data_IF_589325864100
#
_entry.id   IF_589325864100
#
_cell.length_a   1.000
_cell.length_b   1.000
_cell.length_c   1.000
_cell.angle_alpha   90.00
_cell.angle_beta   90.00
_cell.angle_gamma   90.00
#
_symmetry.space_group_name_H-M   'P 1'
#
loop_
_entity.id
_entity.type
_entity.pdbx_description
1 polymer ?
#
# COMPACT_ATOMS: atom_id res chain seq x y z
N UNK A 1 -25.12 -0.30 -7.83
CA UNK A 1 -25.75 -0.75 -6.71
C UNK A 1 -25.61 -2.76 -7.48
N UNK A 2 -26.28 -2.72 -8.67
CA UNK A 2 -25.87 -3.98 -8.89
C UNK A 2 -24.81 -4.66 -8.96
N UNK A 3 -24.10 -3.78 -9.97
CA UNK A 3 -22.87 -4.28 -10.69
C UNK A 3 -21.41 -4.65 -9.17
N UNK A 4 -21.93 -4.02 -7.99
CA UNK A 4 -21.36 -3.87 -6.68
C UNK A 4 -21.84 -5.54 -6.03
N UNK A 5 -22.63 -5.70 -6.09
CA UNK A 5 -23.00 -6.93 -5.59
C UNK A 5 -23.06 -8.26 -6.26
N UNK A 6 -22.59 -8.04 -7.60
CA UNK A 6 -22.56 -9.19 -8.42
C UNK A 6 -20.78 -9.48 -8.67
N UNK A 7 -20.29 -8.60 -8.54
CA UNK A 7 -18.60 -8.43 -8.25
C UNK A 7 -18.19 -8.92 -6.79
N UNK A 8 -18.71 -8.59 -6.00
CA UNK A 8 -18.75 -8.91 -4.18
C UNK A 8 -19.38 -10.30 -4.11
N UNK A 9 -20.25 -11.33 -4.82
CA UNK A 9 -20.64 -12.12 -4.74
C UNK A 9 -19.56 -13.05 -5.52
N UNK A 10 -19.36 -12.95 -6.29
CA UNK A 10 -18.31 -13.61 -7.33
C UNK A 10 -16.63 -13.66 -6.22
N UNK A 11 -16.45 -12.60 -5.79
CA UNK A 11 -15.28 -12.78 -5.21
C UNK A 11 -15.43 -13.33 -3.88
N UNK A 12 -15.98 -13.39 -3.09
CA UNK A 12 -16.92 -14.41 -1.90
C UNK A 12 -17.02 -15.43 -1.91
N UNK A 13 -17.28 -16.03 -3.78
CA UNK A 13 -17.58 -17.53 -3.58
C UNK A 13 -15.99 -17.74 -4.16
N UNK A 14 -15.14 -16.98 -5.09
CA UNK A 14 -13.63 -16.97 -4.82
C UNK A 14 -13.04 -17.41 -3.33
N UNK A 15 -13.11 -16.44 -2.68
CA UNK A 15 -12.08 -16.42 -1.24
C UNK A 15 -13.17 -17.84 -0.27
N UNK A 16 -14.39 -18.12 -0.56
CA UNK A 16 -14.56 -19.68 -0.67
C UNK A 16 -14.16 -21.05 -0.68
N UNK A 17 -13.81 -21.20 -2.20
CA UNK A 17 -13.57 -21.92 -3.00
C UNK A 17 -11.99 -22.73 -2.45
N UNK A 18 -11.19 -21.22 -2.43
CA UNK A 18 -9.83 -21.15 -2.33
C UNK A 18 -8.93 -21.70 -0.57
N UNK A 19 -10.68 -21.67 0.40
CA UNK A 19 -10.81 -21.44 1.89
C UNK A 19 -10.97 -23.51 1.81
N UNK A 20 -11.77 -23.87 0.93
CA UNK A 20 -12.46 -25.55 1.18
C UNK A 20 -10.88 -26.08 0.85
N UNK A 21 -10.26 -25.67 -0.56
CA UNK A 21 -8.91 -26.27 -1.20
C UNK A 21 -7.69 -26.33 0.25
N UNK A 22 -8.00 -25.24 1.07
CA UNK A 22 -6.74 -24.92 2.01
C UNK A 22 -7.02 -25.89 2.88
N UNK A 23 -8.64 -26.06 3.26
CA UNK A 23 -9.09 -27.04 4.25
C UNK A 23 -8.57 -28.54 4.34
N UNK A 24 -8.49 -28.79 2.62
CA UNK A 24 -8.34 -30.48 2.41
C UNK A 24 -7.08 -30.84 2.34
N UNK A 25 -6.25 -30.08 2.19
CA UNK A 25 -4.76 -29.72 2.38
C UNK A 25 -4.28 -30.08 3.45
N UNK A 26 -4.75 -29.29 4.99
CA UNK A 26 -4.47 -29.88 6.29
C UNK A 26 -4.30 -31.41 6.50
N UNK A 27 -5.43 -32.00 5.54
CA UNK A 27 -5.08 -32.93 6.27
C UNK A 27 -3.87 -34.08 5.79
N UNK A 28 -3.03 -33.05 5.02
CA UNK A 28 -1.76 -34.12 4.25
C UNK A 28 -0.47 -33.72 5.16
N UNK A 29 0.53 -34.17 5.18
CA UNK A 29 1.46 -33.40 5.81
C UNK A 29 3.12 -33.06 4.54
N UNK A 30 3.10 -33.66 3.49
CA UNK A 30 4.03 -33.62 2.66
C UNK A 30 4.59 -32.04 1.58
N UNK A 31 5.81 -32.18 1.23
CA UNK A 31 6.22 -30.89 1.15
C UNK A 31 5.56 -30.80 -0.41
N UNK A 32 4.63 -31.62 -1.15
CA UNK A 32 4.08 -30.94 -2.46
C UNK A 32 2.57 -30.01 -1.55
N UNK A 33 1.93 -30.91 -1.06
CA UNK A 33 0.87 -30.36 0.53
C UNK A 33 1.06 -28.44 0.51
N UNK A 34 2.48 -28.59 1.43
CA UNK A 34 2.80 -27.73 1.76
C UNK A 34 3.05 -26.43 0.93
N UNK A 35 3.48 -26.91 -0.59
CA UNK A 35 3.70 -25.66 -1.74
C UNK A 35 2.27 -25.39 -1.92
N UNK A 36 1.63 -26.22 -2.19
CA UNK A 36 -0.01 -25.83 -2.83
C UNK A 36 -0.37 -24.77 -1.64
N UNK A 37 -0.38 -25.01 -0.35
CA UNK A 37 -1.27 -24.58 0.88
C UNK A 37 -0.38 -23.11 0.20
N UNK A 38 0.58 -22.95 0.47
CA UNK A 38 1.52 -21.52 0.06
C UNK A 38 1.06 -20.79 -0.82
N UNK A 39 0.89 -21.27 -2.26
CA UNK A 39 0.38 -20.72 -3.67
C UNK A 39 -0.93 -20.23 -2.86
N UNK A 40 -2.02 -21.13 -2.28
CA UNK A 40 -3.98 -20.75 -1.87
C UNK A 40 -3.34 -19.32 -0.96
N UNK A 41 -2.69 -19.50 -0.27
CA UNK A 41 -2.32 -18.77 0.67
C UNK A 41 -2.14 -17.16 -0.40
N UNK A 42 -0.65 -17.03 -1.11
CA UNK A 42 -0.81 -15.83 -2.03
C UNK A 42 -2.01 -15.81 -2.89
N UNK A 43 -2.73 -16.33 -3.20
CA UNK A 43 -3.61 -16.69 -4.04
C UNK A 43 -4.55 -15.58 -3.32
N UNK A 44 -5.30 -16.11 -1.65
CA UNK A 44 -6.11 -15.22 -1.24
C UNK A 44 -5.77 -13.75 -0.77
N UNK A 45 -4.13 -13.23 -0.56
CA UNK A 45 -4.11 -12.13 -0.66
C UNK A 45 -4.16 -11.40 -1.50
N UNK A 46 -4.32 -11.68 -2.57
CA UNK A 46 -4.41 -11.15 -4.08
C UNK A 46 -5.43 -10.97 -4.21
N UNK A 47 -6.92 -11.60 -3.87
CA UNK A 47 -8.02 -11.42 -3.76
C UNK A 47 -8.34 -10.85 -2.90
N UNK A 48 -7.90 -10.54 -1.65
CA UNK A 48 -8.35 -9.77 -0.54
C UNK A 48 -7.88 -8.15 -1.05
N UNK A 49 -6.82 -8.16 -1.78
CA UNK A 49 -6.33 -6.95 -2.21
C UNK A 49 -7.29 -6.04 -3.23
N UNK A 50 -7.47 -7.17 -4.39
CA UNK A 50 -8.40 -6.91 -5.72
C UNK A 50 -9.89 -6.46 -4.39
N UNK A 51 -10.66 -7.07 -3.81
CA UNK A 51 -11.82 -6.72 -3.01
C UNK A 51 -11.78 -5.49 -2.34
N UNK A 52 -10.32 -5.13 -1.82
CA UNK A 52 -10.01 -4.02 -1.19
C UNK A 52 -10.14 -2.80 -2.32
N UNK A 53 -9.68 -2.99 -3.41
CA UNK A 53 -9.51 -2.10 -4.39
C UNK A 53 -10.92 -1.76 -4.95
N UNK A 54 -11.93 -3.04 -5.74
CA UNK A 54 -12.95 -2.47 -5.84
C UNK A 54 -14.07 -2.21 -4.97
N UNK A 55 -13.63 -2.79 -4.10
CA UNK A 55 -14.69 -1.91 -2.20
C UNK A 55 -14.44 -0.24 -2.00
N UNK A 56 -13.35 0.14 -2.67
CA UNK A 56 -12.80 1.29 -2.50
C UNK A 56 -13.22 2.08 -4.06
N UNK A 57 -12.91 1.69 -5.05
CA UNK A 57 -14.02 2.20 -6.03
C UNK A 57 -15.03 2.47 -6.19
N UNK A 58 -16.06 1.46 -5.48
CA UNK A 58 -17.24 1.43 -5.22
C UNK A 58 -17.59 2.55 -4.13
N UNK A 59 -16.48 3.04 -3.58
CA UNK A 59 -17.52 4.01 -1.71
C UNK A 59 -16.99 4.96 -2.48
N UNK A 60 -18.49 5.75 -2.76
CA UNK A 60 -19.22 6.79 -3.13
C UNK A 60 -18.61 7.59 -1.60
N UNK A 61 -18.17 7.30 -0.53
CA UNK A 61 -17.92 7.61 0.81
C UNK A 61 -16.03 8.58 0.59
N UNK A 62 -15.89 8.19 0.06
CA UNK A 62 -14.38 8.59 -0.27
C UNK A 62 -14.16 9.88 -0.45
N UNK A 63 -15.24 10.70 -1.32
CA UNK A 63 -15.78 11.94 -1.64
C UNK A 63 -16.22 12.77 -0.79
N UNK A 64 -16.23 12.35 0.33
CA UNK A 64 -16.87 12.63 1.83
C UNK A 64 -15.60 12.87 2.66
N UNK A 65 -14.50 12.55 2.27
CA UNK A 65 -13.21 12.48 3.45
C UNK A 65 -12.34 13.16 2.62
N UNK A 66 -12.76 13.94 1.02
CA UNK A 66 -11.87 14.83 0.47
C UNK A 66 -11.91 16.02 0.82
N UNK A 67 -12.35 16.71 1.57
CA UNK A 67 -12.12 17.92 2.60
C UNK A 67 -11.24 17.82 4.01
N UNK A 68 -10.75 16.08 4.27
CA UNK A 68 -10.33 16.02 5.63
C UNK A 68 -8.94 15.10 4.78
N UNK A 69 -8.09 14.96 3.67
CA UNK A 69 -7.35 14.03 3.75
C UNK A 69 -6.09 13.69 4.57
N UNK A 70 -5.59 15.21 4.86
CA UNK A 70 -4.30 15.32 5.91
C UNK A 70 -4.97 14.32 7.00
N UNK A 71 -5.98 14.45 7.64
CA UNK A 71 -6.44 13.74 8.74
C UNK A 71 -6.85 12.04 8.12
N UNK A 72 -6.85 11.79 6.72
CA UNK A 72 -7.01 10.26 6.59
C UNK A 72 -5.54 9.36 6.53
N UNK A 73 -4.80 10.66 6.06
CA UNK A 73 -3.56 10.25 6.27
C UNK A 73 -2.60 10.12 7.20
N UNK A 74 -2.73 11.11 8.75
CA UNK A 74 -2.34 10.88 9.53
C UNK A 74 -2.89 9.51 10.48
N UNK A 75 -4.00 9.33 10.26
CA UNK A 75 -4.75 8.48 10.63
C UNK A 75 -4.08 7.21 9.75
N UNK A 76 -3.86 7.08 8.97
CA UNK A 76 -3.14 5.87 8.21
C UNK A 76 -1.52 5.23 8.75
N UNK A 77 -1.27 6.31 9.30
CA UNK A 77 0.24 6.26 9.94
C UNK A 77 0.44 6.08 10.96
N UNK A 78 -0.69 7.11 11.97
CA UNK A 78 -0.87 6.39 13.58
C UNK A 78 -1.31 4.81 13.43
N UNK A 79 -2.51 4.61 13.07
CA UNK A 79 -2.37 3.25 13.21
C UNK A 79 -1.57 2.37 12.96
N UNK A 80 -0.45 2.49 12.49
CA UNK A 80 0.92 1.54 12.18
C UNK A 80 1.60 1.55 13.63
N UNK A 81 0.97 2.15 14.30
CA UNK A 81 2.01 2.83 15.53
C UNK A 81 1.25 1.50 16.78
N UNK A 82 -0.22 0.96 16.36
CA UNK A 82 -0.65 -0.30 17.43
C UNK A 82 0.46 -1.41 16.79
N UNK A 83 0.74 -1.22 15.79
CA UNK A 83 1.14 -2.68 15.74
C UNK A 83 2.82 -3.18 15.23
N UNK A 84 3.51 -3.26 16.03
CA UNK A 84 4.47 -3.47 16.30
C UNK A 84 5.48 -2.57 16.93
N UNK A 85 7.25 -2.86 16.88
CA UNK A 85 8.06 -1.49 17.67
C UNK A 85 8.31 -0.47 16.99
N UNK A 86 8.22 -0.33 15.58
CA UNK A 86 8.49 0.55 14.64
C UNK A 86 7.62 1.93 15.49
N UNK A 87 8.45 3.40 15.58
CA UNK A 87 7.52 4.22 16.08
C UNK A 87 7.35 5.29 14.66
N UNK A 88 6.15 5.23 14.04
CA UNK A 88 5.68 6.04 13.17
C UNK A 88 5.36 7.37 12.85
N UNK A 89 5.90 8.43 12.40
CA UNK A 89 5.79 10.05 12.43
C UNK A 89 5.18 10.01 11.02
N UNK A 90 4.41 10.97 11.21
CA UNK A 90 3.66 11.72 10.09
C UNK A 90 3.97 12.99 10.04
N UNK A 91 4.66 13.69 9.10
CA UNK A 91 5.10 15.53 8.95
C UNK A 91 4.13 16.07 7.44
N UNK A 92 2.97 16.21 7.88
CA UNK A 92 2.63 16.48 6.50
C UNK A 92 2.07 18.46 6.49
N UNK A 93 1.91 19.02 5.36
CA UNK A 93 2.24 20.32 5.46
C UNK A 93 0.53 20.73 5.24
N UNK A 94 0.22 21.68 6.51
CA UNK A 94 -1.25 22.21 6.70
C UNK A 94 -1.37 22.68 5.41
N UNK A 95 -0.85 23.59 4.39
CA UNK A 95 -1.31 24.85 3.51
C UNK A 95 -1.57 23.67 1.94
N UNK A 96 -1.49 22.01 1.67
CA UNK A 96 -1.51 21.15 0.77
C UNK A 96 -2.95 21.82 0.55
N UNK A 97 -3.24 21.91 -0.71
CA UNK A 97 -4.91 22.20 -1.30
C UNK A 97 -5.09 21.01 -1.53
N UNK A 98 -5.20 19.44 -1.09
CA UNK A 98 -5.69 18.59 -1.73
C UNK A 98 -6.50 18.54 -3.06
N UNK A 99 -7.84 19.79 -2.81
CA UNK A 99 -8.60 19.94 -3.94
C UNK A 99 -8.00 19.80 -5.48
N UNK A 100 -6.52 20.48 -5.63
CA UNK A 100 -6.17 20.50 -6.83
C UNK A 100 -6.01 19.10 -7.35
N UNK A 101 -5.95 17.96 -6.13
CA UNK A 101 -5.36 16.57 -6.74
C UNK A 101 -6.68 15.85 -7.07
N UNK A 102 -7.04 15.31 -8.11
CA UNK A 102 -7.60 14.23 -8.55
C UNK A 102 -8.15 13.04 -7.61
N UNK A 103 -9.31 12.38 -7.32
CA UNK A 103 -9.64 11.44 -6.55
C UNK A 103 -8.48 10.34 -6.97
N UNK A 104 -8.55 10.10 -8.63
CA UNK A 104 -7.47 9.21 -8.63
C UNK A 104 -6.59 8.98 -7.92
N UNK A 105 -5.81 10.43 -7.96
CA UNK A 105 -4.57 10.91 -7.09
C UNK A 105 -4.56 10.48 -5.74
N UNK A 106 -5.03 11.08 -5.29
CA UNK A 106 -5.73 10.81 -3.81
C UNK A 106 -5.35 9.73 -3.11
N UNK A 107 -6.28 8.56 -3.81
CA UNK A 107 -6.66 7.05 -3.53
C UNK A 107 -4.84 6.43 -4.23
N UNK A 108 -4.33 6.86 -4.95
CA UNK A 108 -3.12 6.26 -5.35
C UNK A 108 -1.52 6.72 -4.19
N UNK A 109 -1.83 7.65 -3.58
CA UNK A 109 -1.01 8.66 -2.50
C UNK A 109 -1.45 7.37 -1.47
N UNK A 110 -2.37 7.37 -1.34
CA UNK A 110 -3.15 6.40 -0.20
C UNK A 110 -2.83 5.10 0.40
N UNK A 111 -2.89 4.35 -1.32
CA UNK A 111 -2.43 3.27 -1.09
C UNK A 111 -1.27 2.66 -1.42
N UNK A 112 -0.13 3.83 -1.87
CA UNK A 112 1.65 3.58 -1.67
C UNK A 112 1.69 3.79 -0.54
N UNK A 113 1.44 4.66 0.07
CA UNK A 113 1.73 5.39 1.57
C UNK A 113 1.39 3.58 2.80
N UNK A 114 -0.24 3.29 2.13
CA UNK A 114 -0.14 1.86 2.93
C UNK A 114 0.30 0.20 2.73
N UNK A 115 0.89 0.58 1.35
CA UNK A 115 2.01 -0.63 1.27
C UNK A 115 3.38 -0.30 1.98
N UNK A 116 3.71 0.66 1.60
CA UNK A 116 5.62 1.59 2.11
C UNK A 116 5.02 1.10 3.93
N UNK A 117 4.38 1.44 4.93
CA UNK A 117 4.23 1.59 5.33
C UNK A 117 4.12 0.04 6.33
N UNK A 118 3.06 -0.68 5.66
CA UNK A 118 3.59 -2.42 5.78
C UNK A 118 4.91 -3.22 6.00
N UNK A 119 5.58 -2.48 4.56
CA UNK A 119 6.82 -3.18 4.00
C UNK A 119 8.01 -2.73 5.42
N UNK A 120 7.83 -2.06 5.89
CA UNK A 120 8.22 -0.95 7.26
C UNK A 120 7.73 -2.32 8.20
N UNK A 121 6.90 -1.95 8.72
CA UNK A 121 6.33 -3.51 9.59
C UNK A 121 6.64 -4.39 9.70
N UNK A 122 6.92 -5.02 8.41
CA UNK A 122 6.89 -6.47 8.10
C UNK A 122 8.31 -6.81 7.78
N UNK A 123 9.48 -5.72 7.54
CA UNK A 123 10.87 -6.20 6.76
C UNK A 123 11.70 -5.30 7.21
N UNK A 124 11.78 -4.01 7.14
CA UNK A 124 12.41 -3.09 7.67
C UNK A 124 13.21 -3.14 9.34
N UNK A 125 12.63 -3.87 9.98
CA UNK A 125 13.12 -4.07 11.43
C UNK A 125 13.61 -2.54 11.43
N UNK A 126 13.34 -1.75 11.78
CA UNK A 126 13.40 0.02 12.23
C UNK A 126 12.77 0.29 13.16
N UNK A 127 13.78 1.21 13.93
CA UNK A 127 12.93 1.80 15.24
C UNK A 127 12.27 3.13 14.65
N UNK A 128 12.22 3.57 13.57
CA UNK A 128 11.74 4.59 13.37
C UNK A 128 11.53 4.83 11.84
N UNK A 129 9.72 5.44 11.33
CA UNK A 129 9.34 5.45 10.37
C UNK A 129 8.97 6.96 10.27
N UNK A 130 9.13 7.89 8.95
CA UNK A 130 8.67 8.92 8.97
C UNK A 130 8.01 9.15 7.62
N UNK A 131 7.04 9.42 7.73
CA UNK A 131 6.09 9.86 6.09
C UNK A 131 5.91 11.08 6.36
N UNK A 132 7.06 12.08 5.26
CA UNK A 132 6.95 13.85 4.74
C UNK A 132 5.61 14.14 3.51
N UNK A 133 5.44 15.10 3.84
CA UNK A 133 4.43 15.05 2.44
C UNK A 133 4.35 16.89 2.65
N UNK A 134 5.06 17.42 1.23
CA UNK A 134 4.99 18.70 1.12
C UNK A 134 4.71 19.03 -0.45
N UNK A 135 4.39 20.34 -0.75
CA UNK A 135 4.33 20.99 -1.84
C UNK A 135 5.71 21.35 -2.13
N UNK A 136 6.47 21.22 -3.34
CA UNK A 136 8.10 22.02 -3.66
C UNK A 136 7.92 21.79 -4.95
N UNK A 137 8.38 23.45 -5.45
CA UNK A 137 8.61 23.39 -7.43
C UNK A 137 7.00 23.02 -8.06
N UNK A 138 5.81 23.36 -7.30
CA UNK A 138 4.35 22.80 -8.28
C UNK A 138 4.69 21.60 -8.34
N UNK A 139 4.99 20.85 -7.05
CA UNK A 139 5.10 19.06 -7.22
C UNK A 139 4.90 19.10 -5.59
N UNK A 140 3.88 17.95 -5.56
CA UNK A 140 3.49 17.11 -4.36
C UNK A 140 4.55 16.48 -3.85
N UNK A 141 5.24 16.37 -3.17
CA UNK A 141 6.14 15.12 -2.37
C UNK A 141 6.05 14.13 -1.38
N UNK A 142 5.54 13.22 -1.72
CA UNK A 142 5.50 12.18 -1.06
C UNK A 142 6.76 11.34 -0.58
N UNK A 143 7.30 11.75 0.88
CA UNK A 143 8.14 10.72 1.22
C UNK A 143 8.29 10.05 2.56
N UNK A 144 8.65 8.51 2.41
CA UNK A 144 8.83 7.90 3.26
C UNK A 144 10.46 7.04 3.58
N UNK A 145 10.52 7.30 4.97
CA UNK A 145 12.23 7.26 5.09
C UNK A 145 12.03 6.66 6.63
N UNK A 146 12.79 4.77 6.58
CA UNK A 146 12.97 4.20 7.93
C UNK A 146 14.32 4.02 7.67
N UNK A 147 14.57 3.82 9.34
CA UNK A 147 16.32 3.40 9.91
C UNK A 147 16.35 2.07 9.63
N UNK A 148 15.88 1.04 9.11
CA UNK A 148 16.09 -0.18 9.20
C UNK A 148 17.22 -0.82 8.69
N UNK A 149 17.08 -2.21 8.40
CA UNK A 149 18.19 -2.78 7.99
C UNK A 149 18.29 -2.26 6.01
N UNK A 150 17.56 -1.61 5.78
CA UNK A 150 17.62 -1.22 4.57
C UNK A 150 17.93 -2.79 3.36
N UNK A 151 18.09 -2.45 1.98
CA UNK A 151 18.11 -3.51 1.34
C UNK A 151 19.11 -3.08 -0.34
N UNK A 152 19.52 -4.57 -0.98
CA UNK A 152 19.82 -3.85 -2.23
C UNK A 152 18.94 -3.43 -3.04
N UNK A 153 18.67 -2.36 -3.97
CA UNK A 153 17.96 -1.69 -4.95
C UNK A 153 18.34 -2.79 -6.27
N UNK A 154 19.28 -3.21 -6.48
CA UNK A 154 19.47 -4.23 -7.50
C UNK A 154 19.09 -5.51 -7.50
N UNK A 155 19.03 -5.75 -6.43
CA UNK A 155 18.75 -7.73 -6.01
C UNK A 155 16.96 -7.81 -5.83
N UNK A 156 16.22 -6.48 -5.56
CA UNK A 156 15.00 -6.83 -5.34
C UNK A 156 14.19 -6.94 -6.80
N UNK A 157 14.06 -6.93 -7.74
CA UNK A 157 13.66 -7.27 -8.69
C UNK A 157 12.50 -7.79 -8.95
N UNK A 158 12.37 -8.59 -7.75
CA UNK A 158 11.19 -9.41 -7.63
C UNK A 158 9.88 -9.29 -6.61
N UNK A 159 10.03 -8.35 -5.95
CA UNK A 159 9.08 -8.06 -4.73
C UNK A 159 7.70 -7.58 -5.59
N UNK A 160 6.59 -8.02 -5.06
CA UNK A 160 5.50 -8.09 -5.41
C UNK A 160 5.10 -6.63 -4.76
N UNK A 161 5.25 -6.10 -4.23
CA UNK A 161 5.05 -5.15 -3.42
C UNK A 161 5.60 -3.67 -4.01
N UNK A 162 6.85 -3.72 -4.26
CA UNK A 162 7.33 -2.98 -4.94
C UNK A 162 7.39 -2.39 -6.20
N UNK A 163 6.95 -3.95 -7.02
CA UNK A 163 6.06 -3.39 -8.51
C UNK A 163 4.55 -2.91 -8.09
N UNK A 164 3.88 -3.21 -7.10
CA UNK A 164 2.54 -2.73 -7.33
C UNK A 164 2.77 -0.91 -6.86
N UNK A 165 3.69 -0.61 -6.20
CA UNK A 165 4.19 0.51 -5.90
C UNK A 165 4.48 1.50 -7.00
N UNK A 166 5.58 0.86 -7.97
CA UNK A 166 5.15 1.19 -9.01
C UNK A 166 4.51 1.72 -10.14
N UNK A 167 3.71 0.53 -10.33
CA UNK A 167 2.83 0.79 -11.53
C UNK A 167 1.34 1.60 -11.04
N UNK A 168 1.20 1.82 -9.51
CA UNK A 168 0.56 2.89 -8.90
C UNK A 168 0.74 4.31 -9.14
N UNK A 169 2.55 4.62 -8.96
CA UNK A 169 3.30 5.68 -9.33
C UNK A 169 2.94 5.88 -10.95
N UNK A 170 3.02 5.23 -11.51
CA UNK A 170 2.79 5.40 -12.78
C UNK A 170 1.26 5.80 -13.88
N UNK A 171 0.77 5.29 -12.52
CA UNK A 171 -0.78 5.23 -13.14
C UNK A 171 -1.24 6.76 -12.59
N UNK A 172 -0.61 7.60 -11.69
CA UNK A 172 -0.56 8.86 -11.50
C UNK A 172 0.16 9.99 -11.99
N UNK A 173 1.54 9.24 -13.22
CA UNK A 173 2.18 10.14 -13.97
C UNK A 173 3.23 10.97 -12.83
N UNK A 174 3.72 9.42 -11.71
CA UNK A 174 4.61 10.26 -10.74
C UNK A 174 6.09 9.79 -10.62
N UNK A 175 6.88 10.86 -10.59
CA UNK A 175 8.55 9.90 -10.68
C UNK A 175 8.65 9.18 -9.46
N UNK A 176 8.88 8.12 -9.01
CA UNK A 176 9.61 7.03 -7.77
C UNK A 176 11.01 7.41 -7.73
N UNK A 177 11.64 8.06 -7.02
CA UNK A 177 12.82 7.48 -6.70
C UNK A 177 13.27 6.42 -5.38
N UNK A 178 13.90 5.45 -5.70
CA UNK A 178 13.93 4.59 -4.23
C UNK A 178 15.83 4.36 -3.95
N UNK A 179 15.83 4.79 -2.76
CA UNK A 179 17.51 4.72 -2.32
C UNK A 179 16.93 3.67 -0.58
N UNK A 180 17.91 2.45 -0.99
CA UNK A 180 17.96 1.83 0.41
C UNK A 180 20.02 0.79 0.16
N UNK A 181 20.33 0.68 0.95
CA UNK A 181 20.94 -0.08 1.08
C UNK A 181 21.16 -0.89 2.12
N UNK A 182 22.11 -2.23 2.38
CA UNK A 182 21.71 -2.96 3.76
C UNK A 182 22.86 -1.86 4.84
N UNK A 183 21.89 -2.38 5.48
CA UNK A 183 22.08 -1.43 7.15
C UNK A 183 22.32 -0.02 7.29
N UNK A 184 21.53 0.63 6.04
CA UNK A 184 21.20 2.24 6.11
C UNK A 184 19.81 2.59 5.93
N UNK A 185 18.78 1.55 6.07
CA UNK A 185 17.58 2.06 6.27
C UNK A 185 16.96 2.55 4.51
N UNK A 186 15.69 2.67 4.45
CA UNK A 186 14.83 2.81 3.30
C UNK A 186 14.45 4.42 2.89
N UNK A 187 15.00 5.13 2.23
CA UNK A 187 13.43 6.05 1.48
C UNK A 187 13.22 5.77 0.05
N UNK A 188 11.95 6.38 0.18
CA UNK A 188 10.92 6.40 -1.25
C UNK A 188 10.34 7.41 -1.25
N UNK A 189 10.75 8.01 -2.50
CA UNK A 189 10.56 9.19 -2.68
C UNK A 189 9.40 9.03 -3.83
N UNK A 190 7.89 10.29 -3.89
CA UNK A 190 6.87 10.37 -5.17
C UNK A 190 6.88 11.60 -5.62
N UNK A 191 7.29 12.10 -6.24
CA UNK A 191 6.84 13.87 -7.19
C UNK A 191 6.03 13.54 -7.77
N UNK A 192 4.98 14.39 -7.17
CA UNK A 192 3.51 14.58 -8.56
C UNK A 192 3.48 15.63 -8.71
N UNK A 193 3.34 16.06 -10.14
CA UNK A 193 2.76 17.44 -10.51
C UNK A 193 1.59 17.83 -10.32
N UNK A 194 1.64 19.15 -9.64
CA UNK A 194 -0.05 19.96 -9.34
C UNK A 194 -0.61 20.18 -10.78
N UNK A 195 -1.61 19.22 -10.64
CA UNK A 195 -2.51 19.33 -12.33
C UNK A 195 -2.17 18.59 -13.01
N UNK A 196 -1.72 17.65 -12.75
CA UNK A 196 -1.50 16.17 -14.04
C UNK A 196 -3.03 15.69 -13.57
N UNK A 197 -3.92 15.31 -14.63
CA UNK A 197 -5.10 14.71 -14.72
C UNK A 197 -6.13 14.58 -13.70
#
# INVERSE_FOLDING_TARGET
>A
KKLSKELHDGIVNQIYGIRMMLGSLNANSDEASKSQRLFYIKELHKLESEVRDLSHDLNADFSKYVGEFNFLLEQLVQNNNAIGTTHFISEIASEIDWNVYSSVVKINIYRILQELLQNVSKYADAQKCIVTIFEHEKQLVVEVHDDGIGFDVNSLSKGIGLKNIRERAKSIDSEIEIKSNPNEGTTIKLKIKIGSL
#
